data_IF_413081369358
#
_entry.id   IF_413081369358
#
_cell.length_a   1.000
_cell.length_b   1.000
_cell.length_c   1.000
_cell.angle_alpha   90.00
_cell.angle_beta   90.00
_cell.angle_gamma   90.00
#
_symmetry.space_group_name_H-M   'P 1'
#
loop_
_entity.id
_entity.type
_entity.pdbx_description
1 polymer ?
#
# COMPACT_ATOMS: atom_id res chain seq x y z
N UNK A 1 12.60 -10.36 -1.05
CA UNK A 1 12.86 -10.12 -2.64
C UNK A 1 12.23 -8.93 -3.52
N UNK A 2 12.47 -8.09 -4.09
CA UNK A 2 11.89 -6.48 -4.72
C UNK A 2 11.51 -7.29 -6.03
N UNK A 3 10.01 -6.34 -6.53
CA UNK A 3 9.08 -6.81 -7.66
C UNK A 3 9.06 -5.08 -8.22
N UNK A 4 9.57 -5.13 -9.43
CA UNK A 4 9.18 -3.71 -10.04
C UNK A 4 7.93 -3.96 -10.06
N UNK A 5 7.41 -2.62 -10.41
CA UNK A 5 6.03 -2.30 -10.58
C UNK A 5 5.81 -2.58 -11.90
N UNK A 6 6.69 -2.60 -12.90
CA UNK A 6 5.73 -3.34 -14.49
C UNK A 6 5.92 -4.68 -14.14
N UNK A 7 6.36 -5.54 -13.62
CA UNK A 7 6.86 -6.72 -13.26
C UNK A 7 5.53 -7.42 -12.26
N UNK A 8 4.82 -6.57 -11.83
CA UNK A 8 4.02 -7.48 -10.83
C UNK A 8 2.61 -7.79 -11.18
N UNK A 9 2.38 -8.94 -10.95
CA UNK A 9 1.14 -9.88 -11.73
C UNK A 9 0.27 -10.18 -10.46
N UNK A 10 -1.03 -9.93 -11.04
CA UNK A 10 -2.20 -10.33 -10.14
C UNK A 10 -2.13 -11.53 -8.92
N UNK A 11 -1.01 -12.69 -9.37
CA UNK A 11 -0.82 -13.33 -8.54
C UNK A 11 0.21 -12.92 -7.49
N UNK A 12 1.12 -12.11 -7.57
CA UNK A 12 1.93 -11.76 -6.85
C UNK A 12 0.45 -10.82 -5.62
N UNK A 13 -0.02 -10.75 -5.77
CA UNK A 13 -0.74 -9.61 -4.64
C UNK A 13 -1.04 -10.48 -3.81
N UNK A 14 -1.54 -10.03 -2.62
CA UNK A 14 -1.69 -10.79 -1.22
C UNK A 14 -3.71 -11.04 -1.60
N UNK A 15 -4.35 -11.85 -0.79
CA UNK A 15 -5.70 -11.48 -1.00
C UNK A 15 -6.10 -9.85 -0.39
N UNK A 16 -7.34 -10.17 -0.91
CA UNK A 16 -7.99 -8.17 -1.00
C UNK A 16 -8.54 -8.33 0.67
N UNK A 17 -9.00 -9.34 1.22
CA UNK A 17 -9.05 -9.21 2.82
C UNK A 17 -8.12 -10.24 3.86
N UNK A 18 -7.15 -10.19 3.33
CA UNK A 18 -5.98 -10.76 4.12
C UNK A 18 -5.29 -10.17 5.29
N UNK A 19 -4.97 -10.32 5.83
CA UNK A 19 -4.30 -10.31 7.78
C UNK A 19 -3.08 -9.24 7.27
N UNK A 20 -2.87 -7.84 7.82
CA UNK A 20 -1.77 -7.50 8.23
C UNK A 20 -0.29 -8.09 7.27
N UNK A 21 -0.08 -9.31 8.30
CA UNK A 21 1.40 -9.76 7.92
C UNK A 21 1.61 -10.10 6.52
N UNK A 22 0.49 -10.42 5.54
CA UNK A 22 0.68 -10.80 4.56
C UNK A 22 0.61 -8.82 3.45
N UNK A 23 0.00 -8.25 4.04
CA UNK A 23 0.16 -6.92 3.06
C UNK A 23 1.74 -6.30 3.85
N UNK A 24 2.27 -6.52 4.79
CA UNK A 24 3.31 -6.13 5.00
C UNK A 24 4.52 -6.45 4.33
N UNK A 25 4.62 -8.26 4.39
CA UNK A 25 5.25 -8.80 3.58
C UNK A 25 5.65 -8.24 1.99
N UNK A 26 3.93 -8.16 1.57
CA UNK A 26 3.91 -7.77 0.40
C UNK A 26 4.59 -6.07 -0.10
N UNK A 27 4.23 -5.37 1.29
CA UNK A 27 4.41 -4.09 0.85
C UNK A 27 6.43 -4.04 0.72
N UNK A 28 7.13 -4.42 1.28
CA UNK A 28 8.25 -4.51 1.16
C UNK A 28 9.24 -4.80 0.12
N UNK A 29 8.09 -5.57 -1.12
CA UNK A 29 8.63 -6.05 -2.30
C UNK A 29 8.96 -4.72 -3.00
N UNK A 30 8.19 -3.43 -2.66
CA UNK A 30 8.28 -2.08 -3.35
C UNK A 30 9.59 -1.30 -2.56
N UNK A 31 10.36 -0.73 -3.56
CA UNK A 31 11.47 0.12 -3.17
C UNK A 31 10.98 1.32 -3.88
N UNK A 32 10.58 2.56 -2.92
CA UNK A 32 10.14 4.26 -3.72
C UNK A 32 12.05 4.83 -4.07
N UNK A 33 12.10 5.06 -5.46
CA UNK A 33 13.31 5.68 -5.87
C UNK A 33 13.91 7.52 -4.84
N UNK A 34 12.20 7.53 -4.60
CA UNK A 34 12.82 9.14 -3.82
C UNK A 34 11.87 8.93 -2.05
N UNK A 35 12.55 8.89 -1.19
CA UNK A 35 11.64 7.98 0.44
C UNK A 35 10.72 9.55 1.06
N UNK A 36 11.24 10.66 0.65
CA UNK A 36 11.07 11.72 1.19
C UNK A 36 9.65 12.59 0.65
N UNK A 37 9.65 12.22 -0.50
CA UNK A 37 8.64 12.54 -1.78
C UNK A 37 7.06 11.41 -1.72
N UNK A 38 7.64 10.14 -1.30
CA UNK A 38 6.50 9.09 -1.38
C UNK A 38 6.07 9.26 0.24
N UNK A 39 7.00 10.04 0.99
CA UNK A 39 6.18 10.07 2.42
C UNK A 39 5.16 11.04 2.52
N UNK A 40 5.57 12.40 2.20
CA UNK A 40 4.47 13.05 1.78
C UNK A 40 3.34 12.50 0.67
N UNK A 41 3.02 12.16 -0.36
CA UNK A 41 2.24 11.91 -1.16
C UNK A 41 1.43 11.03 -0.44
N UNK A 42 1.96 10.11 0.50
CA UNK A 42 1.20 8.94 0.62
C UNK A 42 0.24 9.16 2.07
N UNK A 43 1.07 9.89 2.34
CA UNK A 43 0.37 10.82 4.40
C UNK A 43 -1.07 12.08 3.31
N UNK A 44 -0.62 12.52 2.14
CA UNK A 44 -1.77 13.06 1.32
C UNK A 44 -2.81 12.10 0.79
N UNK A 45 -2.45 11.19 0.46
CA UNK A 45 -3.30 9.83 -0.08
C UNK A 45 -4.44 9.48 0.95
N UNK A 46 -3.59 9.16 2.07
CA UNK A 46 -4.53 8.51 3.38
C UNK A 46 -5.43 9.35 3.88
N UNK A 47 -5.06 11.04 3.96
CA UNK A 47 -6.28 12.08 4.08
C UNK A 47 -7.46 12.30 3.11
N UNK A 48 -6.82 11.61 1.95
CA UNK A 48 -7.79 12.32 0.66
C UNK A 48 -8.87 10.81 0.80
N UNK A 49 -8.47 9.49 1.44
CA UNK A 49 -8.98 8.33 1.19
C UNK A 49 -10.24 8.74 2.56
N UNK A 50 -9.26 8.90 3.20
CA UNK A 50 -10.58 9.40 4.45
C UNK A 50 -11.44 9.91 4.43
N UNK A 51 -11.44 10.89 3.53
CA UNK A 51 -12.44 12.17 2.94
C UNK A 51 -13.61 11.53 2.11
N UNK A 52 -12.94 10.66 1.29
CA UNK A 52 -13.75 10.51 0.06
C UNK A 52 -13.66 9.07 -0.60
N UNK A 53 -13.27 7.95 0.56
CA UNK A 53 -12.92 6.60 -0.12
C UNK A 53 -11.88 6.14 -1.21
N UNK A 54 -10.99 7.65 -1.64
CA UNK A 54 -10.49 7.55 -3.03
C UNK A 54 -9.18 7.13 -2.98
N UNK A 55 -8.80 6.38 -3.87
CA UNK A 55 -6.89 5.97 -4.30
C UNK A 55 -6.52 6.63 -5.08
N UNK A 56 -5.24 6.30 -4.68
CA UNK A 56 -4.48 7.06 -6.05
C UNK A 56 -4.47 6.05 -7.20
N UNK A 57 -3.97 6.73 -8.37
CA UNK A 57 -4.37 6.21 -9.89
C UNK A 57 -3.41 5.31 -10.27
N UNK A 58 -2.12 5.20 -10.02
CA UNK A 58 -1.06 4.69 -10.53
C UNK A 58 -0.70 3.12 -9.27
N UNK A 59 -0.54 1.92 -10.55
CA UNK A 59 0.10 0.81 -9.58
C UNK A 59 1.68 1.49 -8.61
N UNK A 60 1.95 2.59 -8.98
CA UNK A 60 3.49 3.05 -8.33
C UNK A 60 2.65 3.52 -6.91
N UNK A 61 2.25 4.49 -7.27
CA UNK A 61 1.67 5.32 -6.50
C UNK A 61 0.68 4.36 -5.07
N UNK A 62 -0.03 3.68 -5.36
CA UNK A 62 -0.55 2.74 -4.67
C UNK A 62 0.25 1.64 -4.06
N UNK A 63 1.51 1.69 -4.42
CA UNK A 63 2.24 0.31 -4.09
C UNK A 63 3.54 1.68 -3.02
N UNK A 64 3.73 2.37 -3.27
CA UNK A 64 4.44 4.03 -2.16
C UNK A 64 3.73 4.02 -1.51
N UNK A 65 2.04 4.23 -1.63
CA UNK A 65 1.45 4.24 -0.18
C UNK A 65 1.44 2.69 1.04
N UNK A 66 1.24 1.74 0.32
CA UNK A 66 0.91 0.44 0.96
C UNK A 66 2.72 0.50 2.05
N UNK A 67 4.09 0.52 1.15
CA UNK A 67 5.43 0.74 1.54
C UNK A 67 5.39 1.75 2.81
N UNK A 68 4.82 3.09 2.49
CA UNK A 68 5.13 4.01 3.46
C UNK A 68 4.04 3.46 4.91
N UNK A 69 2.76 2.99 4.80
CA UNK A 69 1.75 2.12 5.77
C UNK A 69 2.70 1.42 6.76
N UNK A 70 3.36 0.11 5.50
CA UNK A 70 4.40 -0.28 6.37
C UNK A 70 5.08 -0.23 7.15
N UNK A 71 5.96 0.99 6.92
CA UNK A 71 7.13 1.77 8.00
C UNK A 71 6.67 2.46 8.98
N UNK A 72 5.23 3.02 8.88
CA UNK A 72 4.12 3.44 10.10
C UNK A 72 4.16 3.03 11.29
N UNK A 73 3.90 1.89 10.70
CA UNK A 73 3.27 0.72 11.87
C UNK A 73 4.24 -0.28 12.55
N UNK A 74 5.11 0.03 11.53
CA UNK A 74 6.74 -1.04 12.20
C UNK A 74 7.36 0.12 13.04
N UNK A 75 7.27 1.38 12.67
CA UNK A 75 7.89 2.58 13.81
C UNK A 75 7.16 2.99 15.35
N UNK A 76 5.76 2.41 14.97
CA UNK A 76 4.74 2.56 16.11
C UNK A 76 4.49 1.63 17.06
N UNK A 77 5.50 0.21 16.52
CA UNK A 77 5.64 -1.03 17.16
C UNK A 77 4.53 -1.97 17.03
N UNK A 78 3.11 -1.53 16.41
CA UNK A 78 1.99 -2.33 16.31
C UNK A 78 1.49 -2.45 14.98
N UNK A 79 -0.01 -3.16 15.44
CA UNK A 79 -0.40 -3.69 13.47
C UNK A 79 -1.63 -2.74 13.25
N UNK A 80 -2.07 -2.06 12.32
CA UNK A 80 -3.22 -1.39 11.75
C UNK A 80 -4.37 -1.73 12.73
N UNK A 81 -4.69 -0.35 13.41
CA UNK A 81 -6.33 -0.58 13.18
C UNK A 81 -7.05 -0.77 12.33
N UNK A 82 -8.75 -1.08 12.67
CA UNK A 82 -9.38 -1.14 11.51
C UNK A 82 -9.33 -0.11 10.63
N UNK A 83 -9.12 1.22 10.61
CA UNK A 83 -8.84 2.05 9.78
C UNK A 83 -7.93 1.82 8.87
N UNK A 84 -6.57 1.61 9.58
CA UNK A 84 -5.52 1.28 8.88
C UNK A 84 -5.41 -0.07 8.20
N UNK A 85 -6.28 -0.96 8.15
CA UNK A 85 -6.47 -2.48 7.90
C UNK A 85 -7.14 -1.89 6.55
N UNK A 86 -8.43 -0.91 6.94
CA UNK A 86 -9.45 -0.68 5.77
C UNK A 86 -8.75 0.08 4.66
N UNK A 87 -7.93 0.95 4.70
CA UNK A 87 -7.20 1.50 4.00
C UNK A 87 -6.23 0.64 2.98
N UNK A 88 -5.29 -0.45 3.56
CA UNK A 88 -4.61 -0.91 3.33
C UNK A 88 -5.21 -2.20 2.60
N UNK A 89 -6.32 -2.56 2.66
CA UNK A 89 -7.12 -3.28 1.70
C UNK A 89 -7.58 -2.69 0.30
N UNK A 90 -8.03 -1.00 0.63
CA UNK A 90 -8.25 -0.80 -0.15
C UNK A 90 -7.16 -0.99 -1.38
N UNK A 91 -5.75 -0.30 -0.95
CA UNK A 91 -5.18 -0.82 -1.92
C UNK A 91 -4.72 -1.40 -2.34
N UNK A 92 -4.93 -2.73 -1.73
CA UNK A 92 -4.37 -4.27 -2.86
C UNK A 92 -5.53 -4.14 -3.14
N UNK A 93 -7.08 -4.30 -3.02
CA UNK A 93 -7.83 -3.82 -3.96
C UNK A 93 -8.09 -2.92 -5.54
N UNK A 94 -7.51 -1.70 -5.41
CA UNK A 94 -7.16 -1.17 -6.36
C UNK A 94 -5.82 -1.68 -7.38
N UNK A 95 -5.13 -2.00 -6.73
CA UNK A 95 -4.03 -2.66 -7.51
C UNK A 95 -4.59 -3.81 -8.26
N UNK A 96 -4.94 -4.83 -7.81
CA UNK A 96 -5.91 -6.24 -8.52
C UNK A 96 -6.79 -6.16 -9.38
N UNK A 97 -7.30 -4.40 -9.42
CA UNK A 97 -8.21 -3.99 -10.45
C UNK A 97 -7.46 -2.95 -11.67
N UNK A 98 -6.69 -3.38 -11.22
CA UNK A 98 -5.51 -2.57 -12.74
C UNK A 98 -4.42 -3.60 -13.14
N UNK A 99 -4.51 -4.82 -12.71
CA UNK A 99 -3.51 -5.67 -13.09
C UNK A 99 -4.41 -6.53 -14.01
N UNK A 100 -5.90 -6.18 -13.06
CA UNK A 100 -6.67 -7.92 -14.25
C UNK A 100 -7.62 -7.25 -15.55
#
# INVERSE_FOLDING_TARGET
MQIQTGELRETDLPNGYGEWSDYAKFAVTFAPRDRDLCSEAASDAFARWRRTGDVPRTLEELRACLWYEQRRWRFLGREPDTEGMRYAGALIRAMRTQLG
#
